data_IF_628241017874
#
_entry.id   IF_628241017874
#
_cell.length_a   1.000
_cell.length_b   1.000
_cell.length_c   1.000
_cell.angle_alpha   90.00
_cell.angle_beta   90.00
_cell.angle_gamma   90.00
#
_symmetry.space_group_name_H-M   'P 1'
#
loop_
_entity.id
_entity.type
_entity.pdbx_description
1 polymer ?
#
# COMPACT_ATOMS: atom_id res chain seq x y z
N UNK A 1 52.12 1.73 5.86
CA UNK A 1 51.83 0.05 5.89
C UNK A 1 51.05 0.29 6.70
N UNK A 2 49.60 -0.19 5.93
CA UNK A 2 48.31 0.14 6.66
C UNK A 2 48.47 -0.72 8.05
N UNK A 3 48.41 -0.56 8.95
CA UNK A 3 47.94 -1.12 10.21
C UNK A 3 46.93 -2.06 10.50
N UNK A 4 47.19 -3.36 9.87
CA UNK A 4 45.89 -4.38 9.34
C UNK A 4 45.01 -4.79 10.90
N UNK A 5 45.15 -4.48 11.58
CA UNK A 5 44.28 -4.86 13.05
C UNK A 5 43.35 -3.67 12.93
N UNK A 6 43.98 -2.15 12.78
CA UNK A 6 43.14 -1.20 12.77
C UNK A 6 41.76 -1.50 11.53
N UNK A 7 42.62 -1.85 10.16
CA UNK A 7 41.62 -1.89 9.45
C UNK A 7 40.65 -2.77 9.32
N UNK A 8 41.04 -4.08 10.42
CA UNK A 8 39.87 -4.66 10.56
C UNK A 8 39.35 -4.63 11.56
N UNK A 9 39.32 -3.86 12.58
CA UNK A 9 38.08 -3.25 13.25
C UNK A 9 37.30 -2.07 12.44
N UNK A 10 37.80 -1.83 11.95
CA UNK A 10 36.98 -0.15 11.35
C UNK A 10 35.88 -1.52 10.25
N UNK A 11 36.47 -1.70 9.41
CA UNK A 11 35.45 -3.19 8.84
C UNK A 11 34.08 -3.83 9.35
N UNK A 12 34.84 -4.24 10.31
CA UNK A 12 33.75 -4.82 11.25
C UNK A 12 32.31 -3.79 12.07
N UNK A 13 33.36 -2.76 12.56
CA UNK A 13 32.58 -1.57 12.90
C UNK A 13 31.13 -1.08 11.72
N UNK A 14 31.88 -0.90 10.25
CA UNK A 14 30.97 -0.63 9.53
C UNK A 14 30.08 -1.35 8.94
N UNK A 15 30.34 -2.86 9.03
CA UNK A 15 29.50 -3.62 8.33
C UNK A 15 28.14 -3.92 10.12
N UNK A 16 29.25 -3.75 10.64
CA UNK A 16 27.96 -3.91 12.52
C UNK A 16 26.92 -2.48 11.69
N UNK A 17 27.43 -1.26 11.49
CA UNK A 17 26.32 -0.10 11.73
C UNK A 17 25.88 -0.58 10.11
N UNK A 18 26.13 -0.85 8.89
CA UNK A 18 25.30 -0.99 8.13
C UNK A 18 23.69 -2.18 8.44
N UNK A 19 24.67 -2.93 8.98
CA UNK A 19 23.56 -3.84 9.38
C UNK A 19 22.15 -3.92 10.59
N UNK A 20 22.32 -2.61 10.99
CA UNK A 20 21.36 -2.15 11.92
C UNK A 20 20.62 -1.06 10.54
N UNK A 21 21.48 -0.26 10.28
CA UNK A 21 21.24 1.14 9.25
C UNK A 21 20.33 0.28 8.23
N UNK A 22 20.44 -0.82 7.99
CA UNK A 22 19.28 -2.03 6.92
C UNK A 22 17.81 -2.22 6.93
N UNK A 23 17.62 -1.65 8.15
CA UNK A 23 16.11 -1.82 8.17
C UNK A 23 15.68 -0.25 7.74
N UNK A 24 16.47 0.71 7.44
CA UNK A 24 15.63 2.25 7.71
C UNK A 24 16.54 2.13 5.96
N UNK A 25 17.48 1.56 5.64
CA UNK A 25 17.53 1.46 4.21
C UNK A 25 16.29 0.58 3.18
N UNK A 26 15.95 -0.33 4.02
CA UNK A 26 14.46 -1.34 3.52
C UNK A 26 13.33 -0.48 3.70
N UNK A 27 13.04 -0.24 4.53
CA UNK A 27 11.91 1.59 4.68
C UNK A 27 11.94 2.47 3.40
N UNK A 28 13.10 3.05 3.52
CA UNK A 28 13.28 4.10 2.17
C UNK A 28 13.22 3.33 0.98
N UNK A 29 13.34 2.23 0.45
CA UNK A 29 13.46 1.62 -0.75
C UNK A 29 12.13 1.32 -0.73
N UNK A 30 11.34 0.61 0.02
CA UNK A 30 9.60 0.79 -0.09
C UNK A 30 8.86 2.30 0.08
N UNK A 31 9.47 3.00 0.71
CA UNK A 31 9.09 4.37 0.22
C UNK A 31 9.00 5.10 -0.71
N UNK A 32 10.29 5.20 -1.87
CA UNK A 32 10.70 5.23 -2.67
C UNK A 32 9.44 4.56 -3.84
N UNK A 33 9.39 3.25 -3.29
CA UNK A 33 8.56 2.20 -4.14
C UNK A 33 6.62 2.92 -4.57
N UNK A 34 6.41 3.19 -3.06
CA UNK A 34 4.97 3.61 -3.18
C UNK A 34 5.13 5.02 -3.88
N UNK A 35 5.85 6.47 -3.82
CA UNK A 35 5.71 7.01 -4.29
C UNK A 35 5.64 6.92 -6.13
N UNK A 36 6.20 5.84 -6.02
CA UNK A 36 6.18 5.64 -7.56
C UNK A 36 5.23 4.68 -8.26
N UNK A 37 4.88 4.54 -7.85
CA UNK A 37 3.62 3.47 -7.55
C UNK A 37 2.08 4.38 -8.53
N UNK A 38 1.60 3.69 -9.15
CA UNK A 38 0.31 4.33 -10.11
C UNK A 38 -0.91 4.89 -8.83
N UNK A 39 -0.89 4.19 -7.95
CA UNK A 39 -1.57 4.97 -6.59
C UNK A 39 -0.82 5.22 -5.63
N UNK A 40 -0.02 6.07 -5.18
CA UNK A 40 0.73 5.99 -4.18
C UNK A 40 -0.27 5.91 -2.76
N UNK A 41 -1.53 6.69 -3.19
CA UNK A 41 -2.51 6.91 -1.65
C UNK A 41 -2.89 5.51 -1.28
N UNK A 42 -2.76 4.33 -2.12
CA UNK A 42 -3.44 3.39 -1.32
C UNK A 42 -3.18 3.06 -0.10
N UNK A 43 -4.06 2.28 1.22
CA UNK A 43 -3.93 1.83 2.18
C UNK A 43 -3.39 1.01 2.22
N UNK A 44 -3.05 -0.14 1.48
CA UNK A 44 -2.31 -1.52 1.51
C UNK A 44 -0.97 -1.47 0.45
N UNK A 45 -0.64 -0.27 -0.21
CA UNK A 45 0.30 0.31 -0.92
C UNK A 45 1.82 -0.35 0.12
N UNK A 46 1.93 -0.24 1.28
CA UNK A 46 2.99 -0.35 2.01
C UNK A 46 3.07 -2.17 1.93
N UNK A 47 2.06 -2.64 2.20
CA UNK A 47 2.16 -3.77 2.22
C UNK A 47 2.20 -4.81 1.25
N UNK A 48 2.03 -3.84 -0.57
CA UNK A 48 2.37 -3.97 -1.72
C UNK A 48 4.04 -4.48 -2.02
N UNK A 49 4.67 -3.46 -1.15
CA UNK A 49 6.15 -3.13 -1.30
C UNK A 49 6.90 -3.60 -0.23
N UNK A 50 6.31 -4.39 1.15
CA UNK A 50 7.43 -5.07 1.73
C UNK A 50 7.93 -6.33 1.63
N UNK A 51 7.65 -6.84 0.79
CA UNK A 51 8.76 -7.98 -0.27
C UNK A 51 10.02 -7.67 0.15
N UNK A 52 10.50 -5.88 -0.73
CA UNK A 52 11.88 -5.47 -0.92
C UNK A 52 12.71 -5.34 0.13
N UNK A 53 11.96 -5.98 1.58
CA UNK A 53 12.98 -6.43 2.78
C UNK A 53 13.94 -7.40 2.50
N UNK A 54 13.60 -8.28 1.37
CA UNK A 54 14.65 -9.53 1.77
C UNK A 54 15.13 -9.02 0.47
N UNK A 55 15.43 -8.24 -0.34
CA UNK A 55 16.85 -7.57 -1.23
C UNK A 55 17.89 -7.01 -0.06
N UNK A 56 17.96 -6.84 1.15
CA UNK A 56 18.01 -5.94 2.18
C UNK A 56 19.38 -7.11 3.01
N UNK A 57 18.50 -8.09 2.81
CA UNK A 57 19.10 -9.44 3.68
C UNK A 57 20.78 -9.52 3.23
N UNK A 58 21.12 -9.57 2.42
CA UNK A 58 22.26 -9.67 1.93
C UNK A 58 23.27 -8.67 2.71
N UNK A 59 23.08 -7.47 3.49
CA UNK A 59 23.82 -6.56 4.60
C UNK A 59 24.22 -7.53 6.10
N UNK A 60 22.70 -7.72 6.25
CA UNK A 60 23.13 -8.18 7.36
C UNK A 60 23.67 -9.50 7.44
N UNK A 61 23.65 -10.37 6.61
CA UNK A 61 24.24 -11.72 6.06
C UNK A 61 25.32 -11.53 6.06
N UNK A 62 26.23 -10.79 5.51
CA UNK A 62 27.72 -10.18 5.30
C UNK A 62 28.21 -9.85 6.61
N UNK A 63 27.87 -8.84 7.17
CA UNK A 63 28.10 -8.83 8.91
C UNK A 63 28.24 -9.77 9.70
N UNK A 64 27.25 -10.61 9.79
CA UNK A 64 27.28 -12.45 10.36
C UNK A 64 28.34 -13.04 10.02
N UNK A 65 28.48 -13.14 8.23
CA UNK A 65 29.32 -13.98 8.12
C UNK A 65 30.93 -13.35 8.34
N UNK A 66 31.18 -12.28 8.41
CA UNK A 66 32.26 -11.46 8.76
C UNK A 66 32.37 -11.44 10.34
N UNK A 67 31.29 -11.62 10.95
CA UNK A 67 31.71 -12.01 12.68
C UNK A 67 32.20 -13.46 12.66
N UNK A 68 31.50 -14.29 11.89
CA UNK A 68 32.18 -16.18 11.77
C UNK A 68 33.80 -15.93 12.13
N UNK A 69 33.90 -15.75 10.51
CA UNK A 69 35.36 -15.64 10.24
C UNK A 69 36.33 -14.84 10.98
N UNK A 70 35.86 -13.52 11.54
CA UNK A 70 36.75 -13.33 12.31
C UNK A 70 36.80 -13.15 14.12
N UNK A 71 35.89 -13.79 14.26
CA UNK A 71 35.75 -14.51 15.90
C UNK A 71 36.78 -15.88 16.04
N UNK A 72 36.55 -16.67 14.76
CA UNK A 72 37.86 -17.52 14.48
C UNK A 72 39.23 -17.46 14.42
N UNK A 73 39.65 -15.84 14.21
CA UNK A 73 40.88 -15.38 14.01
C UNK A 73 41.43 -14.96 15.15
N UNK A 74 40.03 -14.86 16.42
CA UNK A 74 40.74 -14.29 17.84
C UNK A 74 39.95 -12.94 17.78
N UNK A 75 39.00 -12.34 16.99
CA UNK A 75 38.74 -11.02 17.31
C UNK A 75 37.53 -10.99 18.22
N UNK A 76 37.35 -9.76 19.07
CA UNK A 76 36.15 -9.82 19.98
C UNK A 76 35.04 -9.25 18.83
N UNK A 77 33.96 -9.93 18.25
CA UNK A 77 32.93 -9.40 17.31
C UNK A 77 31.99 -10.57 17.32
N UNK A 78 31.87 -10.84 18.74
CA UNK A 78 30.46 -11.53 18.51
C UNK A 78 28.71 -10.52 18.62
N UNK A 79 29.12 -9.33 18.64
CA UNK A 79 28.23 -8.57 18.19
C UNK A 79 27.67 -8.61 16.81
N UNK A 80 28.49 -8.34 16.02
CA UNK A 80 27.96 -8.41 14.73
C UNK A 80 27.18 -9.75 14.23
N UNK A 81 28.02 -10.95 14.43
CA UNK A 81 27.02 -12.12 14.84
C UNK A 81 25.06 -11.95 15.15
N UNK A 82 25.56 -11.60 16.58
CA UNK A 82 24.00 -11.45 16.78
C UNK A 82 23.31 -10.25 16.11
N UNK A 83 23.93 -9.05 16.06
CA UNK A 83 23.02 -8.20 15.46
C UNK A 83 22.04 -8.75 13.62
N UNK A 84 23.63 -9.59 13.36
CA UNK A 84 23.35 -9.92 12.01
C UNK A 84 22.17 -11.21 11.60
N UNK A 85 22.05 -11.81 12.66
CA UNK A 85 20.90 -12.86 12.95
C UNK A 85 19.81 -12.07 13.03
N UNK A 86 19.45 -10.92 14.36
CA UNK A 86 18.38 -10.67 14.77
C UNK A 86 17.86 -9.28 13.12
N UNK A 87 18.88 -9.40 12.66
CA UNK A 87 18.33 -8.40 11.66
C UNK A 87 18.03 -9.13 10.34
N UNK A 88 18.47 -10.23 10.01
CA UNK A 88 18.17 -11.10 9.15
C UNK A 88 16.63 -11.59 9.78
N UNK A 89 15.96 -11.88 10.56
CA UNK A 89 15.15 -12.35 11.37
C UNK A 89 13.93 -11.22 10.71
N UNK A 90 14.15 -9.57 11.29
CA UNK A 90 13.36 -9.08 11.12
C UNK A 90 13.38 -8.00 9.74
N UNK A 91 13.95 -8.26 9.16
CA UNK A 91 13.92 -8.29 7.42
C UNK A 91 13.06 -9.48 7.11
N UNK A 92 13.20 -10.16 7.44
CA UNK A 92 12.86 -11.64 6.86
C UNK A 92 11.14 -11.25 7.48
N UNK A 93 10.58 -11.20 8.64
CA UNK A 93 9.20 -11.17 9.11
C UNK A 93 8.71 -9.99 8.04
N UNK A 94 8.77 -8.64 7.89
CA UNK A 94 8.50 -7.76 7.43
C UNK A 94 8.31 -8.06 5.91
N UNK A 95 9.46 -8.70 5.42
CA UNK A 95 9.42 -9.10 4.20
C UNK A 95 8.57 -9.93 3.43
N UNK A 96 7.89 -10.58 4.57
CA UNK A 96 6.78 -11.86 4.52
C UNK A 96 5.76 -10.99 4.77
N UNK A 97 5.11 -9.87 4.98
CA UNK A 97 3.80 -9.49 5.14
C UNK A 97 3.08 -9.46 3.66
N UNK A 98 3.94 -9.30 2.73
CA UNK A 98 3.36 -9.10 1.12
C UNK A 98 2.45 -10.40 0.70
N UNK A 99 3.22 -11.79 1.25
CA UNK A 99 2.88 -13.14 1.32
C UNK A 99 1.68 -13.30 1.75
N UNK A 100 1.75 -13.15 3.04
CA UNK A 100 0.71 -12.84 4.23
C UNK A 100 -0.56 -12.34 4.56
N UNK A 101 -0.93 -10.92 3.97
CA UNK A 101 -1.55 -10.26 3.13
C UNK A 101 -1.97 -10.37 1.44
N UNK A 102 -1.56 -11.26 0.68
CA UNK A 102 -0.94 -11.81 -0.76
C UNK A 102 -3.14 -11.71 -1.18
N UNK A 103 -3.59 -12.82 -0.21
CA UNK A 103 -5.44 -13.11 -0.87
C UNK A 103 -6.32 -12.25 -0.40
N UNK A 104 -5.63 -10.61 0.24
CA UNK A 104 -6.45 -9.60 0.43
C UNK A 104 -6.09 -8.39 -0.58
N UNK A 105 -4.78 -8.60 -1.59
CA UNK A 105 -4.79 -7.42 -2.39
C UNK A 105 -5.16 -7.74 -3.81
N UNK A 106 -6.09 -6.97 -4.67
CA UNK A 106 -5.88 -8.05 -6.13
C UNK A 106 -6.08 -6.59 -6.81
N UNK A 107 -5.19 -6.73 -7.93
CA UNK A 107 -5.42 -5.78 -9.20
C UNK A 107 -6.51 -5.94 -10.57
N UNK A 108 -7.35 -7.19 -10.16
CA UNK A 108 -8.25 -8.00 -11.42
C UNK A 108 -9.10 -6.19 -11.70
N UNK A 109 -9.18 -6.24 -13.26
CA UNK A 109 -9.67 -5.05 -13.79
C UNK A 109 -11.40 -5.77 -13.69
N UNK A 110 -11.85 -6.89 -13.98
CA UNK A 110 -13.01 -7.64 -13.99
C UNK A 110 -13.54 -6.92 -12.98
N UNK A 111 -13.48 -6.76 -11.36
CA UNK A 111 -13.96 -5.93 -10.30
C UNK A 111 -14.39 -4.84 -11.34
N UNK A 112 -14.21 -4.30 -11.47
CA UNK A 112 -14.82 -2.62 -12.45
C UNK A 112 -15.93 -2.88 -13.26
N UNK A 113 -15.89 -4.20 -14.11
CA UNK A 113 -16.95 -4.43 -14.68
C UNK A 113 -17.91 -5.04 -14.09
N UNK A 114 -18.08 -5.78 -13.43
CA UNK A 114 -19.05 -5.89 -12.03
C UNK A 114 -19.26 -4.96 -11.62
N UNK A 115 -18.44 -3.81 -11.13
CA UNK A 115 -19.35 -2.72 -10.51
C UNK A 115 -20.30 -1.87 -11.26
N UNK A 116 -19.32 -1.32 -12.90
CA UNK A 116 -20.23 -0.96 -13.66
C UNK A 116 -21.39 -1.46 -14.01
N UNK A 117 -21.98 -3.52 -14.44
CA UNK A 117 -22.69 -3.98 -14.49
C UNK A 117 -23.88 -3.40 -13.53
N UNK A 118 -23.09 -3.25 -12.14
CA UNK A 118 -24.03 -3.60 -10.80
C UNK A 118 -24.67 -2.18 -10.58
N UNK A 119 -24.04 -0.99 -10.80
CA UNK A 119 -24.03 0.51 -11.15
C UNK A 119 -25.10 1.17 -11.71
N UNK A 120 -24.65 0.70 -13.07
CA UNK A 120 -24.87 1.47 -14.60
C UNK A 120 -23.93 2.31 -14.53
N UNK A 121 -22.93 2.75 -13.98
CA UNK A 121 -22.09 3.85 -14.00
C UNK A 121 -20.88 2.81 -15.08
N UNK A 122 -20.06 4.21 -16.00
CA UNK A 122 -19.51 3.28 -17.09
C UNK A 122 -17.69 3.90 -16.46
N UNK A 123 -17.42 3.03 -16.31
CA UNK A 123 -15.90 2.86 -15.35
C UNK A 123 -15.54 2.96 -16.81
N UNK A 124 -14.10 3.60 -17.14
CA UNK A 124 -12.95 3.72 -17.58
C UNK A 124 -11.80 2.02 -17.46
N UNK A 125 -12.20 1.49 -18.89
CA UNK A 125 -11.44 -0.37 -18.43
C UNK A 125 -9.45 0.07 -19.16
N UNK A 126 -9.76 1.13 -19.40
CA UNK A 126 -8.23 1.64 -19.56
C UNK A 126 -7.31 2.25 -18.33
N UNK A 127 -7.51 1.65 -17.30
CA UNK A 127 -7.34 1.86 -15.66
C UNK A 127 -6.35 1.16 -15.15
N UNK A 128 -5.50 1.45 -14.39
CA UNK A 128 -4.91 0.82 -12.95
C UNK A 128 -5.59 0.90 -11.95
N UNK A 129 -6.04 -0.72 -11.07
CA UNK A 129 -6.58 -0.87 -10.31
C UNK A 129 -6.06 -1.30 -8.61
N UNK A 130 -5.84 -1.08 -7.92
CA UNK A 130 -5.57 -1.63 -6.94
C UNK A 130 -7.30 -2.14 -5.65
N UNK A 131 -7.15 -3.22 -5.79
CA UNK A 131 -8.13 -3.46 -4.46
C UNK A 131 -7.90 -4.11 -3.22
N UNK A 132 -8.41 -4.49 -2.15
CA UNK A 132 -8.50 -4.72 -0.63
C UNK A 132 -9.75 -5.38 -0.66
N UNK A 133 -10.11 -6.49 -0.22
CA UNK A 133 -11.07 -7.38 0.44
C UNK A 133 -10.59 -7.68 1.92
N UNK A 134 -11.86 -7.88 2.62
CA UNK A 134 -11.53 -7.78 4.15
C UNK A 134 -10.63 -6.94 4.45
N UNK A 135 -11.53 -5.40 4.18
CA UNK A 135 -10.73 -4.28 4.77
C UNK A 135 -11.04 -3.69 6.40
N UNK A 136 -12.42 -3.56 6.56
CA UNK A 136 -12.32 -3.23 8.02
C UNK A 136 -13.79 -4.49 8.16
N UNK A 137 -14.40 -4.84 7.40
CA UNK A 137 -15.12 -6.31 7.55
C UNK A 137 -15.13 -7.25 6.94
N UNK A 138 -15.69 -8.03 7.68
CA UNK A 138 -15.22 -9.46 6.26
C UNK A 138 -16.42 -9.27 5.30
N UNK A 139 -16.25 -9.06 4.14
CA UNK A 139 -17.27 -9.17 3.03
C UNK A 139 -17.13 -7.89 2.62
N UNK A 140 -16.10 -7.09 2.91
CA UNK A 140 -16.02 -5.45 2.41
C UNK A 140 -15.16 -5.32 1.40
N UNK A 141 -14.77 -4.29 0.66
CA UNK A 141 -14.18 -3.89 -0.11
C UNK A 141 -13.65 -2.76 -0.13
N UNK A 142 -12.30 -2.70 -1.00
CA UNK A 142 -12.16 -0.91 -1.28
C UNK A 142 -10.88 -1.01 -2.42
N UNK A 143 -11.55 0.10 -3.38
CA UNK A 143 -10.77 0.14 -4.78
C UNK A 143 -10.38 1.30 -5.07
N UNK A 144 -9.04 1.58 -5.47
CA UNK A 144 -8.70 2.73 -6.04
C UNK A 144 -8.09 2.45 -7.29
N UNK A 145 -8.80 3.54 -8.20
CA UNK A 145 -8.71 3.02 -9.50
C UNK A 145 -8.17 4.42 -10.49
N UNK A 146 -6.92 4.47 -11.20
CA UNK A 146 -6.55 5.38 -11.91
C UNK A 146 -6.48 5.31 -13.00
N UNK A 147 -7.22 6.33 -13.50
CA UNK A 147 -7.56 6.84 -15.01
C UNK A 147 -6.19 7.16 -16.39
N UNK A 148 -5.98 6.41 -16.90
CA UNK A 148 -5.36 7.24 -17.78
C UNK A 148 -5.68 8.60 -18.45
N UNK A 149 -6.59 8.01 -19.29
CA UNK A 149 -8.09 9.10 -19.37
C UNK A 149 -9.01 9.02 -19.14
N UNK A 150 -9.85 10.27 -18.43
CA UNK A 150 -10.55 10.49 -17.55
C UNK A 150 -11.53 11.40 -18.35
N UNK A 151 -11.36 12.43 -19.20
CA UNK A 151 -12.20 12.95 -20.38
C UNK A 151 -13.63 12.57 -20.42
N UNK A 152 -14.28 11.83 -20.87
CA UNK A 152 -15.60 10.92 -20.80
C UNK A 152 -16.37 11.02 -19.39
N UNK A 153 -15.09 10.38 -18.72
CA UNK A 153 -15.43 9.94 -17.26
C UNK A 153 -16.27 11.03 -16.43
N UNK A 154 -15.21 12.49 -16.63
CA UNK A 154 -15.55 13.39 -15.78
C UNK A 154 -16.96 14.28 -16.83
N UNK A 155 -16.92 14.36 -17.82
CA UNK A 155 -17.83 14.69 -18.90
C UNK A 155 -19.51 14.10 -18.33
N UNK A 156 -19.19 12.75 -17.92
CA UNK A 156 -20.44 11.99 -17.21
C UNK A 156 -20.91 11.88 -16.05
N UNK A 157 -19.75 12.58 -15.25
CA UNK A 157 -20.02 12.76 -13.70
C UNK A 157 -20.64 14.24 -13.35
N UNK A 158 -20.56 15.48 -14.50
CA UNK A 158 -21.22 16.76 -14.39
C UNK A 158 -22.25 16.42 -14.83
N UNK A 159 -22.63 15.57 -16.07
CA UNK A 159 -23.87 15.90 -16.68
C UNK A 159 -24.74 14.75 -15.52
N UNK A 160 -24.46 14.08 -14.90
CA UNK A 160 -25.28 13.05 -13.94
C UNK A 160 -25.58 13.55 -12.66
N UNK A 161 -27.04 14.23 -12.38
CA UNK A 161 -27.61 14.74 -10.84
C UNK A 161 -27.32 13.56 -9.57
N UNK A 162 -27.18 12.41 -10.26
CA UNK A 162 -26.61 11.56 -9.10
C UNK A 162 -25.32 11.83 -7.93
N UNK A 163 -24.43 12.66 -8.76
CA UNK A 163 -22.98 12.83 -8.66
C UNK A 163 -23.00 14.46 -7.68
N UNK A 164 -22.74 14.21 -6.58
CA UNK A 164 -22.06 15.15 -5.50
C UNK A 164 -21.42 16.28 -5.55
N UNK A 165 -21.00 17.25 -5.44
CA UNK A 165 -20.15 18.33 -5.68
C UNK A 165 -19.12 18.72 -3.93
N UNK A 166 -20.32 17.87 -2.90
CA UNK A 166 -19.83 17.91 -1.37
C UNK A 166 -20.53 16.59 -1.03
N UNK A 167 -19.71 16.06 0.24
CA UNK A 167 -20.12 15.17 0.97
C UNK A 167 -21.26 15.11 1.87
N UNK A 168 -21.70 16.42 2.34
CA UNK A 168 -22.81 16.84 3.50
C UNK A 168 -23.52 15.91 3.12
N UNK A 169 -24.23 15.82 1.61
CA UNK A 169 -25.37 15.43 1.51
C UNK A 169 -25.42 13.79 2.21
N UNK A 170 -24.85 12.89 2.44
CA UNK A 170 -24.49 11.77 3.56
C UNK A 170 -24.60 11.84 4.99
N UNK A 171 -25.33 11.22 5.37
CA UNK A 171 -26.09 11.37 6.68
C UNK A 171 -24.90 10.97 7.36
N UNK A 172 -24.55 11.53 8.51
CA UNK A 172 -23.44 11.50 9.50
C UNK A 172 -23.37 9.69 9.74
N UNK A 173 -24.18 9.38 10.43
CA UNK A 173 -24.45 7.77 10.94
C UNK A 173 -24.12 6.43 9.95
N UNK A 174 -24.16 7.44 8.34
CA UNK A 174 -23.98 6.30 7.22
C UNK A 174 -22.29 6.74 7.58
N UNK A 175 -21.82 7.31 7.95
CA UNK A 175 -20.37 8.16 7.05
C UNK A 175 -19.37 7.05 8.08
N UNK A 176 -18.59 6.68 6.96
CA UNK A 176 -17.52 5.76 7.86
C UNK A 176 -16.22 6.60 7.82
N UNK A 177 -15.94 6.89 9.67
CA UNK A 177 -14.99 7.78 9.36
C UNK A 177 -13.83 8.00 8.77
N UNK A 178 -13.11 6.55 8.64
CA UNK A 178 -12.16 6.55 7.96
C UNK A 178 -12.15 6.29 6.36
N UNK A 179 -13.20 6.08 5.99
CA UNK A 179 -13.70 6.39 4.13
C UNK A 179 -13.34 7.84 3.83
N UNK A 180 -13.95 8.77 5.18
CA UNK A 180 -14.03 9.76 4.92
C UNK A 180 -12.89 10.61 4.77
N UNK A 181 -12.12 9.93 5.29
CA UNK A 181 -10.24 10.84 5.77
C UNK A 181 -9.33 10.28 5.16
N UNK A 182 -9.74 9.52 3.93
CA UNK A 182 -9.32 8.87 2.00
C UNK A 182 -9.72 10.06 1.25
N UNK A 183 -11.28 10.37 1.91
CA UNK A 183 -11.38 11.21 0.55
C UNK A 183 -11.86 12.56 0.40
N UNK A 184 -11.55 13.04 2.00
CA UNK A 184 -11.94 14.47 2.41
C UNK A 184 -11.94 15.50 1.98
N UNK A 185 -10.73 15.30 0.51
CA UNK A 185 -10.20 16.38 -0.33
C UNK A 185 -10.75 16.04 -1.82
N UNK A 186 -11.98 15.11 -2.25
CA UNK A 186 -12.32 14.60 -3.46
C UNK A 186 -13.17 15.25 -4.00
N UNK A 187 -13.79 15.74 -5.22
CA UNK A 187 -14.21 16.91 -5.81
C UNK A 187 -15.84 15.86 -6.05
N UNK A 188 -15.64 14.90 -5.92
CA UNK A 188 -17.26 14.46 -6.91
C UNK A 188 -17.42 12.96 -6.01
N UNK A 189 -18.77 12.84 -5.38
CA UNK A 189 -19.26 11.82 -4.16
C UNK A 189 -20.54 11.36 -5.20
N UNK A 190 -20.99 10.09 -4.92
CA UNK A 190 -22.23 9.13 -5.20
C UNK A 190 -21.80 8.43 -4.46
N UNK A 191 -23.41 7.56 -4.11
CA UNK A 191 -23.91 6.08 -3.15
C UNK A 191 -24.71 5.55 -4.05
N UNK A 192 -24.39 4.38 -4.24
CA UNK A 192 -25.28 3.44 -4.88
C UNK A 192 -26.23 2.30 -3.65
N UNK A 193 -26.73 2.43 -4.20
CA UNK A 193 -27.56 1.61 -2.98
C UNK A 193 -28.18 0.09 -3.57
N UNK A 194 -27.87 -0.99 -3.92
CA UNK A 194 -27.72 -2.35 -4.44
C UNK A 194 -28.79 -2.83 -3.73
N UNK A 195 -29.31 -2.73 -2.67
CA UNK A 195 -30.60 -3.10 -2.01
C UNK A 195 -32.34 -2.71 -3.25
N UNK A 196 -32.04 -1.88 -3.59
CA UNK A 196 -33.25 -0.73 -3.80
C UNK A 196 -33.04 0.03 -5.36
N UNK A 197 -31.57 -0.47 -5.93
CA UNK A 197 -31.11 0.06 -6.86
C UNK A 197 -31.53 1.54 -7.15
N UNK A 198 -30.84 2.37 -6.58
CA UNK A 198 -31.24 3.64 -6.21
C UNK A 198 -29.89 4.85 -5.88
N UNK A 199 -29.97 5.73 -6.21
CA UNK A 199 -29.09 7.07 -5.79
C UNK A 199 -29.27 7.31 -4.80
N UNK A 200 -28.22 7.60 -3.62
CA UNK A 200 -28.26 8.32 -2.80
C UNK A 200 -29.36 8.14 -1.60
N UNK A 201 -30.10 6.88 -1.87
CA UNK A 201 -30.21 5.95 -1.01
C UNK A 201 -29.40 5.70 -0.03
N UNK A 202 -29.63 5.79 1.33
CA UNK A 202 -29.16 4.99 2.30
C UNK A 202 -29.32 4.16 3.21
N UNK A 203 -30.76 3.58 3.14
CA UNK A 203 -31.58 2.34 3.32
C UNK A 203 -30.77 1.17 2.72
N UNK A 204 -30.15 -0.10 3.27
CA UNK A 204 -29.52 -0.76 3.06
C UNK A 204 -27.82 -1.22 2.74
N UNK A 205 -27.65 -2.06 1.82
CA UNK A 205 -26.28 -2.37 1.30
C UNK A 205 -25.83 -1.29 0.53
N UNK A 206 -24.83 -0.62 0.58
CA UNK A 206 -24.40 0.64 -0.52
C UNK A 206 -23.19 0.17 -1.25
N UNK A 207 -22.53 1.14 -2.25
CA UNK A 207 -21.24 1.33 -2.46
C UNK A 207 -21.31 2.54 -2.51
N UNK A 208 -20.00 3.40 -2.25
CA UNK A 208 -19.95 4.42 -1.76
C UNK A 208 -18.56 5.00 -2.86
N UNK A 209 -18.98 6.18 -3.96
CA UNK A 209 -17.70 6.39 -4.57
C UNK A 209 -17.43 7.49 -4.45
N UNK A 210 -15.99 8.03 -4.88
CA UNK A 210 -16.01 9.69 -4.71
C UNK A 210 -14.79 9.52 -6.06
N UNK A 211 -14.77 10.84 -6.56
CA UNK A 211 -13.65 10.63 -7.23
C UNK A 211 -12.99 12.15 -7.50
N UNK A 212 -11.82 12.08 -7.23
CA UNK A 212 -10.33 13.36 -7.29
C UNK A 212 -10.18 13.36 -8.81
N UNK A 213 -10.59 14.70 -9.14
CA UNK A 213 -10.06 15.05 -10.81
C UNK A 213 -8.67 15.45 -10.74
N UNK A 214 -7.94 15.93 -9.97
CA UNK A 214 -6.40 15.96 -9.84
C UNK A 214 -5.77 15.23 -10.34
N UNK A 215 -6.01 13.75 -9.05
CA UNK A 215 -5.51 13.03 -9.49
C UNK A 215 -5.91 11.70 -10.24
N UNK A 216 -7.05 12.20 -10.59
CA UNK A 216 -7.46 11.38 -11.68
C UNK A 216 -8.01 9.74 -10.82
N UNK A 217 -8.49 9.75 -10.28
CA UNK A 217 -8.50 8.59 -8.37
C UNK A 217 -9.87 8.48 -8.25
N UNK A 218 -10.53 7.59 -9.16
CA UNK A 218 -11.95 7.08 -8.11
C UNK A 218 -11.64 6.31 -7.26
N UNK A 219 -11.97 6.41 -6.28
CA UNK A 219 -12.17 5.76 -4.90
C UNK A 219 -13.84 5.19 -5.04
N UNK A 220 -13.56 3.43 -4.43
CA UNK A 220 -14.73 2.85 -4.52
C UNK A 220 -14.76 2.10 -3.38
N UNK A 221 -15.97 1.90 -2.29
CA UNK A 221 -16.23 1.37 -1.38
C UNK A 221 -17.17 0.54 -1.12
N UNK A 222 -17.22 -1.07 -1.07
CA UNK A 222 -18.23 -1.65 -0.94
C UNK A 222 -18.44 -1.83 0.43
N UNK A 223 -19.81 -1.74 1.04
CA UNK A 223 -19.90 -2.13 2.66
C UNK A 223 -20.34 -3.75 2.91
#
# INVERSE_FOLDING_TARGET
MINTKKSIKRILLISFIISIASILIALMLVAISIQNSPIPNFPFAMVEHMWKFFLIIPLPLASLILGIVFIRKGYKCKKNIIAGIIMIIVLSLYGSFTNIFSSQISHDTKYLTKISETTNIDIPTAAYVSIVYDFQTEDDSLAMVKFNDDSMYVNNIEKNSNWKSDISFIPSDVNNLFILSLTSDYEYFTVYNTTSNTYNNFDGELIYFAYDVDSKVLFIYCY
#
